data_IF_112176373753
#
_entry.id   IF_112176373753
#
_cell.length_a   1.000
_cell.length_b   1.000
_cell.length_c   1.000
_cell.angle_alpha   90.00
_cell.angle_beta   90.00
_cell.angle_gamma   90.00
#
_symmetry.space_group_name_H-M   'P 1'
#
loop_
_entity.id
_entity.type
_entity.pdbx_description
1 polymer ?
#
# COMPACT_ATOMS: atom_id res chain seq x y z
N UNK A 1 -0.33 16.30 15.14
CA UNK A 1 0.81 15.44 14.68
C UNK A 1 0.11 14.05 13.56
N UNK A 2 1.36 13.86 12.43
CA UNK A 2 0.83 12.60 11.70
C UNK A 2 0.39 11.63 12.15
N UNK A 3 -0.38 11.32 11.72
CA UNK A 3 -0.67 9.91 12.08
C UNK A 3 -0.33 8.43 11.45
N UNK A 4 -0.26 7.82 11.84
CA UNK A 4 0.18 6.14 11.03
C UNK A 4 -0.94 6.00 9.87
N UNK A 5 -1.94 6.23 9.93
CA UNK A 5 -2.78 6.56 8.56
C UNK A 5 -2.58 7.42 7.84
N UNK A 6 -1.91 8.66 7.97
CA UNK A 6 -1.43 9.71 7.29
C UNK A 6 -0.01 9.76 6.44
N UNK A 7 0.99 8.83 7.04
CA UNK A 7 1.55 8.05 6.85
C UNK A 7 1.84 7.41 5.33
N UNK A 8 0.45 6.25 5.66
CA UNK A 8 0.17 5.03 4.63
C UNK A 8 -0.29 6.01 3.78
N UNK A 9 -0.97 7.02 3.37
CA UNK A 9 -1.59 7.97 2.37
C UNK A 9 -1.05 8.28 2.02
N UNK A 10 0.90 8.76 2.50
CA UNK A 10 1.50 9.13 1.75
C UNK A 10 2.59 8.54 0.85
N UNK A 11 2.46 7.15 1.44
CA UNK A 11 3.12 6.20 0.74
C UNK A 11 2.57 5.23 -0.45
N UNK A 12 0.94 5.67 -0.59
CA UNK A 12 0.27 5.21 -1.53
C UNK A 12 -0.01 6.06 -2.33
N UNK A 13 0.57 7.51 -2.13
CA UNK A 13 0.63 8.48 -2.80
C UNK A 13 2.09 8.64 -3.44
N UNK A 14 3.01 8.27 -3.18
CA UNK A 14 4.03 7.57 -3.65
C UNK A 14 4.37 6.72 -4.77
N UNK A 15 3.56 5.68 -4.30
CA UNK A 15 3.07 3.94 -5.33
C UNK A 15 2.52 4.30 -6.19
N UNK A 16 2.09 5.33 -5.93
CA UNK A 16 0.71 5.92 -7.44
C UNK A 16 1.74 6.53 -8.25
N UNK A 17 2.49 7.36 -7.72
CA UNK A 17 3.31 8.91 -8.58
C UNK A 17 4.22 7.35 -9.42
N UNK A 18 4.62 6.76 -8.95
CA UNK A 18 5.93 5.63 -9.15
C UNK A 18 5.28 5.15 -10.74
N UNK A 19 4.03 4.21 -10.30
CA UNK A 19 2.76 3.11 -11.17
C UNK A 19 3.05 4.53 -12.39
N UNK A 20 2.73 5.79 -12.20
CA UNK A 20 2.83 6.41 -13.75
C UNK A 20 3.68 6.27 -14.42
N UNK A 21 4.90 5.86 -14.22
CA UNK A 21 6.07 6.37 -14.32
C UNK A 21 7.42 7.14 -13.89
N UNK A 22 7.02 7.85 -12.65
CA UNK A 22 7.94 8.78 -12.15
C UNK A 22 8.43 8.54 -11.24
N UNK A 23 9.66 7.41 -12.14
CA UNK A 23 10.30 6.36 -10.83
C UNK A 23 11.38 7.71 -10.07
N UNK A 24 11.88 8.29 -10.43
CA UNK A 24 12.29 9.59 -9.90
C UNK A 24 11.59 9.57 -8.65
N UNK A 25 10.33 9.45 -8.23
CA UNK A 25 9.37 9.98 -7.31
C UNK A 25 10.53 9.34 -5.56
N UNK A 26 10.64 8.39 -6.02
CA UNK A 26 11.66 7.91 -5.15
C UNK A 26 12.66 8.39 -4.62
N UNK A 27 13.89 9.56 -5.18
CA UNK A 27 14.58 10.23 -4.99
C UNK A 27 14.05 11.13 -3.93
N UNK A 28 13.07 11.89 -4.46
CA UNK A 28 12.24 13.30 -3.58
C UNK A 28 10.78 12.72 -2.42
N UNK A 29 11.35 11.61 -2.15
CA UNK A 29 10.47 10.68 -0.86
C UNK A 29 10.40 11.44 0.22
N UNK A 30 11.75 12.02 0.51
CA UNK A 30 12.07 12.87 1.94
C UNK A 30 11.42 14.10 1.71
N UNK A 31 11.57 15.01 0.85
CA UNK A 31 11.22 16.23 0.28
C UNK A 31 9.25 16.09 0.42
N UNK A 32 8.63 15.22 -0.09
CA UNK A 32 7.32 14.85 -0.11
C UNK A 32 7.01 14.81 1.41
N UNK A 33 7.32 14.06 2.40
CA UNK A 33 6.90 13.48 3.45
C UNK A 33 7.10 14.67 4.46
N UNK A 34 8.03 15.98 4.35
CA UNK A 34 8.44 17.24 4.96
C UNK A 34 7.00 17.92 4.30
N UNK A 35 6.80 18.30 2.83
CA UNK A 35 5.55 19.34 2.29
C UNK A 35 4.23 18.41 3.39
N UNK A 36 4.19 17.12 3.18
CA UNK A 36 2.61 17.08 3.71
C UNK A 36 3.10 16.84 5.38
N UNK A 37 3.93 17.61 6.41
CA UNK A 37 4.00 17.84 7.39
C UNK A 37 4.00 16.65 8.33
N UNK A 38 4.51 15.57 7.78
CA UNK A 38 5.23 13.85 7.92
C UNK A 38 6.36 13.77 8.43
N UNK A 39 6.56 13.78 9.97
CA UNK A 39 8.38 13.94 10.46
C UNK A 39 8.22 13.40 11.72
N UNK A 40 9.95 12.66 11.99
CA UNK A 40 10.19 12.30 13.08
C UNK A 40 9.63 10.69 12.32
N UNK A 41 9.34 9.72 13.82
CA UNK A 41 8.99 8.20 13.83
C UNK A 41 7.85 7.99 12.93
N UNK A 42 7.43 8.99 12.19
CA UNK A 42 5.92 9.12 11.05
C UNK A 42 6.72 9.10 9.73
N UNK A 43 7.68 9.78 9.49
CA UNK A 43 8.71 10.21 8.71
C UNK A 43 9.30 8.78 8.24
N UNK A 44 9.97 7.64 9.41
CA UNK A 44 10.62 6.86 9.43
C UNK A 44 9.92 5.64 8.67
N UNK A 45 8.37 5.67 9.78
CA UNK A 45 7.41 4.70 9.31
C UNK A 45 7.10 4.72 7.71
N UNK A 46 7.11 6.06 7.40
CA UNK A 46 6.52 6.00 6.20
C UNK A 46 8.02 5.67 5.00
N UNK A 47 8.82 6.04 4.99
CA UNK A 47 10.52 5.72 4.10
C UNK A 47 10.41 3.98 4.43
N UNK A 48 10.20 3.65 5.56
CA UNK A 48 10.16 1.97 5.52
C UNK A 48 9.13 1.36 5.24
N UNK A 49 7.99 1.77 4.51
CA UNK A 49 6.88 1.19 4.31
C UNK A 49 7.30 1.43 2.80
N UNK A 50 7.52 2.35 2.03
CA UNK A 50 7.90 2.58 0.80
C UNK A 50 8.85 2.10 0.60
N UNK A 51 10.22 1.82 0.97
CA UNK A 51 11.47 1.15 0.70
C UNK A 51 11.06 -0.49 0.66
N UNK A 52 10.38 -0.79 1.51
CA UNK A 52 9.87 -2.10 1.61
C UNK A 52 9.07 -2.52 0.57
N UNK A 53 8.16 -2.29 0.43
CA UNK A 53 7.43 -2.35 -1.04
C UNK A 53 8.40 -2.30 -2.16
N UNK A 54 9.50 -1.13 -2.87
CA UNK A 54 10.25 -0.92 -3.53
C UNK A 54 10.99 -2.08 -3.75
N UNK A 55 11.53 -2.50 -2.76
CA UNK A 55 12.50 -3.94 -2.32
C UNK A 55 11.77 -5.58 -2.61
N UNK A 56 10.64 -5.27 -2.50
CA UNK A 56 10.10 -6.80 -2.42
C UNK A 56 8.87 -6.82 -3.28
N UNK A 57 9.04 -5.70 -4.26
CA UNK A 57 7.86 -5.31 -5.69
C UNK A 57 7.37 -6.27 -6.18
N UNK A 58 8.44 -7.16 -6.52
CA UNK A 58 7.92 -8.54 -7.51
C UNK A 58 7.35 -9.55 -6.72
N UNK A 59 7.53 -9.60 -5.78
CA UNK A 59 7.19 -10.57 -4.40
C UNK A 59 5.93 -10.22 -4.20
N UNK A 60 5.55 -9.09 -4.00
CA UNK A 60 4.17 -8.46 -3.74
C UNK A 60 3.10 -8.53 -4.68
N UNK A 61 3.57 -8.06 -6.28
CA UNK A 61 2.56 -7.95 -6.95
C UNK A 61 2.31 -9.21 -7.45
N UNK A 62 3.30 -10.53 -7.08
CA UNK A 62 2.88 -12.01 -7.79
C UNK A 62 1.86 -12.07 -6.93
N UNK A 63 2.18 -12.14 -5.30
CA UNK A 63 1.34 -12.33 -4.51
C UNK A 63 -0.78 -11.92 -5.10
N UNK A 64 -0.51 -10.63 -5.67
CA UNK A 64 -1.46 -9.49 -5.66
C UNK A 64 -2.17 -10.65 -6.66
N UNK A 65 -1.31 -10.70 -7.91
CA UNK A 65 -2.08 -11.66 -9.25
C UNK A 65 -2.15 -12.68 -8.72
N UNK A 66 -1.71 -13.76 -7.63
CA UNK A 66 -2.19 -15.07 -7.52
C UNK A 66 -3.69 -15.00 -7.18
N UNK A 67 -3.93 -14.06 -6.38
CA UNK A 67 -5.48 -13.51 -5.62
C UNK A 67 -6.21 -12.86 -6.21
N UNK A 68 -6.15 -12.45 -7.74
CA UNK A 68 -6.87 -11.65 -8.46
C UNK A 68 -7.89 -12.29 -9.11
N UNK A 69 -7.99 -13.67 -8.79
CA UNK A 69 -9.48 -14.50 -9.40
C UNK A 69 -9.19 -13.94 -10.80
N UNK A 70 -10.34 -13.54 -11.33
CA UNK A 70 -10.88 -12.65 -13.24
C UNK A 70 -10.12 -11.50 -13.31
N UNK A 71 -9.86 -11.05 -12.08
CA UNK A 71 -9.17 -9.70 -12.32
C UNK A 71 -7.83 -9.08 -13.20
N UNK A 72 -7.35 -8.48 -13.81
CA UNK A 72 -6.06 -8.73 -14.49
C UNK A 72 -5.27 -7.59 -13.83
N UNK A 73 -4.27 -7.83 -13.72
CA UNK A 73 -3.41 -6.87 -12.29
C UNK A 73 -3.26 -5.28 -13.11
N UNK A 74 -2.78 -5.42 -14.26
CA UNK A 74 -2.57 -4.28 -15.28
C UNK A 74 -3.70 -3.55 -15.48
N UNK A 75 -5.20 -3.85 -15.49
CA UNK A 75 -6.39 -3.44 -15.47
C UNK A 75 -6.70 -2.52 -14.60
N UNK A 76 -6.51 -3.05 -12.83
CA UNK A 76 -6.88 -2.20 -11.59
C UNK A 76 -6.45 -0.99 -11.99
N UNK A 77 -6.84 -0.20 -11.26
CA UNK A 77 -6.72 1.39 -11.22
C UNK A 77 -5.78 1.26 -10.13
N UNK A 78 -5.08 2.59 -10.38
CA UNK A 78 -3.79 3.15 -9.47
C UNK A 78 -3.28 3.11 -8.55
N UNK A 79 -4.69 3.72 -8.14
CA UNK A 79 -4.96 3.71 -6.43
C UNK A 79 -4.80 2.84 -5.83
N UNK A 80 -5.89 1.84 -6.61
CA UNK A 80 -6.54 0.20 -5.88
C UNK A 80 -5.03 -0.53 -6.13
N UNK A 81 -3.93 -0.61 -7.27
CA UNK A 81 -3.05 -0.95 -7.05
C UNK A 81 -1.40 -0.58 -6.54
N UNK A 82 -1.76 0.75 -5.98
CA UNK A 82 -0.84 1.01 -5.05
C UNK A 82 -1.05 0.64 -3.29
N UNK A 83 -2.52 0.50 -3.23
CA UNK A 83 -3.29 0.19 -1.99
C UNK A 83 -2.96 -1.33 -1.47
N UNK A 84 -3.03 -1.97 -2.73
CA UNK A 84 -3.15 -3.40 -2.36
C UNK A 84 -1.16 -3.74 -2.33
N UNK A 85 -0.51 -3.25 -2.65
CA UNK A 85 1.40 -2.90 -3.22
C UNK A 85 1.18 -2.56 -1.18
N UNK A 86 0.79 -1.44 -1.10
CA UNK A 86 1.23 -1.60 0.79
C UNK A 86 0.74 -2.73 1.31
N UNK A 87 -0.95 -3.17 1.41
CA UNK A 87 -1.66 -3.82 1.92
C UNK A 87 -0.60 -5.00 2.36
N UNK A 88 -0.61 -5.88 0.94
CA UNK A 88 0.18 -6.99 1.36
C UNK A 88 1.44 -6.69 1.14
N UNK A 89 2.36 -5.81 1.51
CA UNK A 89 3.76 -5.65 1.84
C UNK A 89 3.37 -5.90 3.29
N UNK A 90 2.77 -5.05 4.15
CA UNK A 90 2.43 -4.71 5.40
C UNK A 90 2.35 -6.40 5.79
N UNK A 91 1.02 -7.02 5.19
CA UNK A 91 0.52 -8.63 5.79
C UNK A 91 1.63 -9.45 5.68
N UNK A 92 3.05 -8.89 4.58
CA UNK A 92 3.94 -10.21 4.73
C UNK A 92 5.03 -9.93 5.37
N UNK A 93 5.22 -8.64 5.29
CA UNK A 93 6.75 -8.28 6.08
C UNK A 93 6.42 -7.62 7.13
N UNK A 94 6.03 -7.34 7.68
CA UNK A 94 5.45 -6.91 8.94
C UNK A 94 4.83 -7.37 10.29
N UNK A 95 4.99 -7.42 11.44
CA UNK A 95 4.22 -8.21 12.49
C UNK A 95 2.92 -6.91 12.92
N UNK A 96 2.70 -6.39 11.98
CA UNK A 96 1.10 -6.02 12.41
C UNK A 96 0.22 -6.61 12.07
N UNK A 97 -0.72 -6.68 12.96
CA UNK A 97 -2.01 -7.61 12.92
C UNK A 97 -3.11 -7.50 11.52
N UNK A 98 -3.08 -8.61 10.96
CA UNK A 98 -3.69 -8.71 9.40
C UNK A 98 -5.15 -7.71 9.30
N UNK A 99 -5.93 -7.61 10.16
CA UNK A 99 -7.01 -7.25 10.18
C UNK A 99 -7.02 -5.60 10.67
N UNK A 100 -5.50 -5.14 11.37
CA UNK A 100 -5.15 -3.84 11.12
C UNK A 100 -5.10 -3.17 9.95
N UNK A 101 -4.17 -4.15 9.65
CA UNK A 101 -3.54 -4.01 7.81
C UNK A 101 -4.64 -3.44 6.93
N UNK A 102 -5.51 -4.75 6.93
CA UNK A 102 -6.63 -4.45 6.09
C UNK A 102 -7.81 -3.38 6.38
N UNK A 103 -7.87 -3.07 7.69
CA UNK A 103 -8.56 -1.36 8.03
C UNK A 103 -7.99 -0.90 7.62
N UNK A 104 -6.30 -0.41 7.51
CA UNK A 104 -5.91 0.79 6.97
C UNK A 104 -5.77 0.99 5.58
N UNK A 105 -6.20 0.00 4.82
CA UNK A 105 -5.76 0.29 3.85
C UNK A 105 -7.71 0.40 2.98
N UNK A 106 -8.35 0.00 3.48
CA UNK A 106 -9.56 0.54 3.51
C UNK A 106 -10.43 2.36 3.47
N UNK A 107 -9.81 2.60 4.88
CA UNK A 107 -9.93 3.86 5.15
C UNK A 107 -8.53 4.52 4.24
N UNK A 108 -7.54 4.22 3.90
CA UNK A 108 -6.58 4.96 2.78
C UNK A 108 -7.38 4.72 1.57
N UNK A 109 -8.35 4.11 0.79
CA UNK A 109 -8.73 3.46 -0.46
C UNK A 109 -9.73 5.00 -0.25
N UNK A 110 -11.10 4.99 0.74
CA UNK A 110 -11.89 6.23 0.82
C UNK A 110 -11.40 6.98 1.12
N UNK A 111 -10.24 7.58 0.98
CA UNK A 111 -9.53 8.72 1.34
C UNK A 111 -9.52 9.48 -0.33
N UNK A 112 -9.11 8.50 -1.06
CA UNK A 112 -8.74 8.52 -2.50
C UNK A 112 -10.00 9.00 -3.30
N UNK A 113 -11.52 9.00 -2.65
CA UNK A 113 -12.84 9.15 -3.10
C UNK A 113 -13.22 7.77 -4.18
N UNK A 114 -12.68 6.55 -3.94
CA UNK A 114 -13.23 5.50 -4.87
C UNK A 114 -14.51 4.45 -4.06
N UNK A 115 -15.81 4.81 -4.68
CA UNK A 115 -17.01 4.01 -4.07
C UNK A 115 -16.95 2.55 -4.04
N UNK A 116 -16.36 1.76 -4.78
CA UNK A 116 -16.54 0.64 -5.21
C UNK A 116 -15.41 -0.37 -4.58
N UNK A 117 -13.76 0.48 -4.58
CA UNK A 117 -12.74 0.00 -4.11
C UNK A 117 -12.25 -0.45 -2.93
N UNK A 118 -13.15 0.01 -2.22
CA UNK A 118 -13.17 -0.43 -0.37
C UNK A 118 -12.83 -1.70 -0.02
N UNK A 119 -14.33 -2.48 -1.02
CA UNK A 119 -14.76 -3.31 -0.70
C UNK A 119 -13.94 -4.79 -1.62
N UNK A 120 -13.46 -4.18 -3.08
CA UNK A 120 -12.37 -5.20 -3.46
C UNK A 120 -11.00 -5.28 -2.91
N UNK A 121 -10.43 -3.66 -2.58
CA UNK A 121 -9.52 -3.83 -1.66
C UNK A 121 -9.20 -5.39 -0.28
N UNK A 122 -10.82 -4.87 0.20
CA UNK A 122 -10.56 -5.70 1.61
C UNK A 122 -10.80 -7.01 1.14
N UNK A 123 -11.68 -7.38 0.07
CA UNK A 123 -11.82 -9.02 -0.84
C UNK A 123 -10.57 -9.60 -0.96
N UNK A 124 -9.68 -8.61 -1.47
CA UNK A 124 -8.01 -9.17 -1.97
C UNK A 124 -6.96 -9.60 -0.95
N UNK A 125 -6.82 -8.40 -0.06
CA UNK A 125 -6.33 -8.92 0.96
C UNK A 125 -6.60 -9.78 2.78
N UNK A 126 -8.04 -9.85 2.18
CA UNK A 126 -8.58 -10.79 3.30
C UNK A 126 -8.14 -12.70 2.96
N UNK A 127 -8.25 -12.69 1.34
CA UNK A 127 -7.49 -14.19 0.64
C UNK A 127 -5.89 -13.67 0.85
N UNK A 128 -5.14 -13.04 0.62
CA UNK A 128 -3.89 -13.18 1.17
C UNK A 128 -3.66 -13.43 2.60
N UNK A 129 -4.27 -12.79 3.20
CA UNK A 129 -4.31 -12.80 5.10
C UNK A 129 -4.07 -13.97 5.49
N UNK A 130 -5.47 -14.86 5.09
CA UNK A 130 -5.63 -16.23 5.69
C UNK A 130 -4.53 -16.99 4.14
N UNK A 131 -4.04 -17.12 3.16
CA UNK A 131 -3.38 -17.98 2.49
C UNK A 131 -1.76 -17.61 3.51
N UNK A 132 -1.40 -16.59 3.86
CA UNK A 132 -0.28 -16.42 5.03
C UNK A 132 -0.29 -17.12 6.19
N UNK A 133 -2.00 -17.54 7.22
CA UNK A 133 -2.12 -17.61 8.18
C UNK A 133 -2.13 -19.62 8.25
N UNK A 134 -2.02 -20.26 6.79
CA UNK A 134 -1.71 -21.57 6.55
C UNK A 134 -1.11 -22.09 6.01
N UNK A 135 0.14 -21.01 5.69
CA UNK A 135 1.57 -21.55 6.20
C UNK A 135 2.36 -21.55 7.52
#
# INVERSE_FOLDING_TARGET
MATRHHARMAVVSLLYAYDLGNQSIAEYTDEILEDKKIRNKQKEFAMNLFRGVMDNMESVDNSIETHLKEWDFERLGSIERATLRLGVYEILYTELDSAVIINEAIEVTKAFGTEQSPKFINGVLDAIAKDKAAL
#
